data_IF_136625658013
#
_entry.id   IF_136625658013
#
_cell.length_a   1.000
_cell.length_b   1.000
_cell.length_c   1.000
_cell.angle_alpha   90.00
_cell.angle_beta   90.00
_cell.angle_gamma   90.00
#
_symmetry.space_group_name_H-M   'P 1'
#
loop_
_entity.id
_entity.type
_entity.pdbx_description
1 polymer ?
#
# COMPACT_ATOMS: atom_id res chain seq x y z
N UNK A 1 -6.81 -32.41 -1.39
CA UNK A 1 -7.98 -31.60 -1.16
C UNK A 1 -7.29 -30.31 0.21
N UNK A 2 -6.22 -30.80 0.77
CA UNK A 2 -5.62 -29.66 1.66
C UNK A 2 -5.00 -28.42 0.99
N UNK A 3 -4.73 -28.80 -0.07
CA UNK A 3 -3.98 -27.87 -0.85
C UNK A 3 -4.52 -26.39 -1.85
N UNK A 4 -5.56 -26.44 -2.16
CA UNK A 4 -6.25 -25.43 -2.85
C UNK A 4 -7.39 -25.11 -2.51
N UNK A 5 -7.86 -25.08 -1.04
CA UNK A 5 -7.78 -24.32 0.13
C UNK A 5 -7.06 -22.86 0.78
N UNK A 6 -5.77 -23.47 0.24
CA UNK A 6 -4.96 -22.35 0.82
C UNK A 6 -4.13 -21.62 0.22
N UNK A 7 -4.45 -20.50 0.38
CA UNK A 7 -3.95 -19.04 -0.40
C UNK A 7 -2.77 -18.82 -0.54
N UNK A 8 -1.90 -19.94 0.10
CA UNK A 8 -0.40 -19.79 0.44
C UNK A 8 0.27 -20.68 0.58
N UNK A 9 1.26 -21.83 -0.16
CA UNK A 9 1.63 -22.80 -0.98
C UNK A 9 3.05 -22.65 -0.56
N UNK A 10 3.06 -23.67 0.77
CA UNK A 10 4.73 -23.44 1.57
C UNK A 10 5.29 -24.89 0.75
N UNK A 11 6.71 -24.39 -0.05
CA UNK A 11 7.41 -25.39 -1.01
C UNK A 11 8.21 -26.11 0.64
N UNK A 12 8.50 -25.26 1.51
CA UNK A 12 9.47 -26.09 2.18
C UNK A 12 8.89 -26.24 3.91
N UNK A 13 9.25 -27.41 3.91
CA UNK A 13 8.85 -28.19 4.90
C UNK A 13 9.25 -27.65 6.39
N UNK A 14 9.66 -26.11 6.84
CA UNK A 14 10.10 -25.84 7.85
C UNK A 14 9.03 -24.89 8.02
N UNK A 15 8.23 -24.88 9.22
CA UNK A 15 7.34 -24.29 9.93
C UNK A 15 7.71 -22.54 10.91
N UNK A 16 8.78 -22.67 11.02
CA UNK A 16 9.51 -21.63 11.12
C UNK A 16 9.56 -20.41 10.20
N UNK A 17 9.10 -20.75 9.27
CA UNK A 17 9.25 -19.83 7.81
C UNK A 17 8.21 -18.88 8.04
N UNK A 18 6.76 -19.76 8.59
CA UNK A 18 5.52 -19.42 8.49
C UNK A 18 5.25 -17.69 9.59
N UNK A 19 6.08 -18.34 10.32
CA UNK A 19 6.05 -16.74 11.39
C UNK A 19 7.40 -15.45 11.03
N UNK A 20 8.42 -16.21 10.17
CA UNK A 20 8.91 -14.85 9.42
C UNK A 20 7.60 -13.94 8.28
N UNK A 21 6.90 -15.16 7.68
CA UNK A 21 6.38 -14.63 6.86
C UNK A 21 5.47 -13.99 6.69
N UNK A 22 4.42 -14.02 7.95
CA UNK A 22 4.20 -13.45 8.81
C UNK A 22 4.31 -12.34 9.31
N UNK A 23 5.52 -11.95 9.99
CA UNK A 23 6.39 -10.93 10.85
C UNK A 23 6.49 -9.69 9.55
N UNK A 24 6.57 -10.01 8.12
CA UNK A 24 7.13 -9.71 7.14
C UNK A 24 5.45 -8.62 6.28
N UNK A 25 4.39 -9.29 6.46
CA UNK A 25 2.93 -9.30 6.39
C UNK A 25 2.46 -8.22 6.86
N UNK A 26 3.01 -8.38 8.46
CA UNK A 26 2.20 -7.43 9.26
C UNK A 26 2.94 -5.87 9.08
N UNK A 27 4.20 -5.69 8.88
CA UNK A 27 5.05 -4.76 7.81
C UNK A 27 4.39 -4.17 7.08
N UNK A 28 4.35 -4.90 5.65
CA UNK A 28 3.86 -4.57 4.65
C UNK A 28 2.48 -3.88 4.83
N UNK A 29 1.52 -4.68 5.48
CA UNK A 29 0.00 -4.41 5.59
C UNK A 29 0.52 -2.49 6.79
N UNK A 30 1.18 -2.46 7.77
CA UNK A 30 1.50 -1.38 8.04
C UNK A 30 1.97 -0.34 7.04
N UNK A 31 2.30 -0.31 5.94
CA UNK A 31 3.14 0.54 4.71
C UNK A 31 1.78 0.77 3.65
N UNK A 32 1.43 0.03 3.44
CA UNK A 32 -0.38 -0.28 2.75
C UNK A 32 -0.77 0.66 3.37
N UNK A 33 -1.34 0.81 4.37
CA UNK A 33 -2.35 1.90 5.33
C UNK A 33 -1.81 3.42 5.39
N UNK A 34 -0.18 3.60 5.77
CA UNK A 34 0.24 4.77 4.89
C UNK A 34 -0.13 5.35 3.72
N UNK A 35 0.60 4.51 2.91
CA UNK A 35 -0.10 4.84 1.51
C UNK A 35 -1.56 5.13 1.41
N UNK A 36 -2.46 4.35 2.00
CA UNK A 36 -3.93 4.29 1.69
C UNK A 36 -4.34 5.83 2.33
N UNK A 37 -3.53 5.83 3.74
CA UNK A 37 -4.14 7.16 4.46
C UNK A 37 -3.77 8.52 3.60
N UNK A 38 -2.44 8.72 3.42
CA UNK A 38 -1.96 9.83 2.73
C UNK A 38 -2.57 9.78 0.71
N UNK A 39 -3.27 8.98 0.57
CA UNK A 39 -3.92 9.31 -1.00
C UNK A 39 -5.39 9.75 -0.12
N UNK A 40 -6.20 9.12 0.85
CA UNK A 40 -7.28 9.94 1.17
C UNK A 40 -7.46 10.82 1.66
N UNK A 41 -6.08 11.41 2.38
CA UNK A 41 -6.03 12.52 2.94
C UNK A 41 -6.21 13.92 1.57
N UNK A 42 -5.21 13.42 0.43
CA UNK A 42 -4.95 14.18 -0.54
C UNK A 42 -6.06 14.28 -1.06
N UNK A 43 -6.73 13.09 -1.68
CA UNK A 43 -8.10 13.45 -2.15
C UNK A 43 -9.18 14.31 -1.35
N UNK A 44 -9.77 14.05 0.20
CA UNK A 44 -10.45 14.79 1.34
C UNK A 44 -10.04 16.42 0.83
N UNK A 45 -8.22 16.68 0.67
CA UNK A 45 -8.48 18.29 0.91
C UNK A 45 -8.63 19.00 -0.60
N UNK A 46 -8.87 18.17 -1.81
CA UNK A 46 -9.12 18.85 -2.95
C UNK A 46 -10.35 18.36 -2.68
N UNK A 47 -11.66 17.63 -2.54
CA UNK A 47 -12.80 17.39 -2.12
C UNK A 47 -13.22 18.76 -1.39
N UNK A 48 -12.54 19.18 -0.29
CA UNK A 48 -13.08 20.10 0.67
C UNK A 48 -12.93 21.62 -0.05
N UNK A 49 -11.50 21.53 -0.98
CA UNK A 49 -11.20 23.06 -1.73
C UNK A 49 -12.23 23.13 -2.80
N UNK A 50 -12.61 21.78 -3.62
CA UNK A 50 -13.38 21.63 -4.91
C UNK A 50 -15.14 22.42 -4.23
N UNK A 51 -15.55 22.20 -3.06
CA UNK A 51 -16.68 22.53 -2.42
C UNK A 51 -16.64 24.11 -2.15
N UNK A 52 -15.81 24.48 -1.72
CA UNK A 52 -15.33 26.15 -1.76
C UNK A 52 -15.42 26.78 -2.83
N UNK A 53 -15.36 25.88 -3.61
CA UNK A 53 -14.81 26.98 -5.31
C UNK A 53 -13.53 27.45 -5.83
N UNK A 54 -12.22 27.56 -4.63
CA UNK A 54 -11.51 27.51 -5.18
C UNK A 54 -10.11 26.84 -5.62
N UNK A 55 -10.49 25.26 -5.71
CA UNK A 55 -9.77 24.06 -6.78
C UNK A 55 -10.19 24.63 -8.15
N UNK A 56 -8.88 24.53 -8.59
CA UNK A 56 -8.77 24.21 -10.18
C UNK A 56 -8.37 22.55 -10.53
N UNK A 57 -8.83 22.42 -11.56
CA UNK A 57 -9.01 20.85 -11.49
C UNK A 57 -7.57 20.45 -11.88
N UNK A 58 -6.98 21.42 -12.40
CA UNK A 58 -5.61 21.23 -13.00
C UNK A 58 -4.44 20.61 -11.21
N UNK A 59 -4.77 21.70 -10.61
CA UNK A 59 -4.39 21.10 -9.66
C UNK A 59 -4.47 19.60 -8.85
N UNK A 60 -5.84 19.32 -8.69
CA UNK A 60 -6.21 18.24 -8.28
C UNK A 60 -5.64 16.83 -9.22
N UNK A 61 -6.01 16.73 -11.07
CA UNK A 61 -5.34 16.14 -11.26
C UNK A 61 -3.44 15.93 -10.91
N UNK A 62 -2.91 16.64 -10.99
CA UNK A 62 -1.83 17.12 -10.66
C UNK A 62 -1.08 15.94 -9.29
N UNK A 63 -2.33 15.87 -8.20
CA UNK A 63 -1.67 15.76 -6.72
C UNK A 63 -2.80 14.60 -6.78
N UNK A 64 -3.73 13.96 -8.06
CA UNK A 64 -3.57 12.51 -7.88
C UNK A 64 -2.89 11.55 -8.22
N UNK A 65 -2.07 12.08 -9.49
CA UNK A 65 -0.80 11.08 -9.88
C UNK A 65 0.19 11.30 -9.43
N UNK A 66 0.37 12.49 -8.54
CA UNK A 66 1.58 12.88 -7.67
C UNK A 66 1.63 11.42 -6.44
N UNK A 67 0.38 11.70 -5.38
CA UNK A 67 -0.10 10.56 -5.19
C UNK A 67 0.02 9.29 -5.23
N UNK A 68 -0.25 8.72 -6.30
CA UNK A 68 -0.32 7.68 -7.06
C UNK A 68 1.38 7.50 -7.71
N UNK A 69 1.95 8.42 -7.68
CA UNK A 69 3.83 7.66 -7.95
C UNK A 69 4.12 7.48 -6.90
N UNK A 70 3.85 8.30 -5.44
CA UNK A 70 4.36 8.38 -4.53
C UNK A 70 3.83 6.86 -3.62
N UNK A 71 2.97 6.47 -3.61
CA UNK A 71 1.96 5.33 -3.06
C UNK A 71 2.85 4.25 -3.89
N UNK A 72 3.37 3.99 -5.59
CA UNK A 72 4.18 3.13 -5.87
C UNK A 72 5.22 2.91 -5.35
N UNK A 73 6.04 4.12 -5.57
CA UNK A 73 7.38 4.16 -4.61
C UNK A 73 7.44 3.77 -3.86
N UNK A 74 6.71 4.45 -2.33
CA UNK A 74 6.32 3.52 -1.03
C UNK A 74 6.40 1.81 -1.31
N UNK A 75 5.43 1.52 -2.06
CA UNK A 75 4.89 -0.27 -2.10
C UNK A 75 6.49 -0.99 -3.01
N UNK A 76 7.12 0.09 -3.89
CA UNK A 76 8.34 -0.79 -4.18
C UNK A 76 9.20 -0.72 -3.58
N UNK A 77 9.46 0.49 -2.50
CA UNK A 77 10.52 0.26 -1.20
C UNK A 77 10.41 -0.93 -0.26
N UNK A 78 8.75 -1.37 -0.27
CA UNK A 78 8.51 -2.72 0.58
C UNK A 78 9.10 -3.70 0.15
N UNK A 79 9.18 -4.19 -1.24
CA UNK A 79 9.50 -5.03 -2.11
C UNK A 79 10.87 -5.34 -1.94
N UNK A 80 11.69 -4.00 -2.08
CA UNK A 80 13.31 -4.52 -1.73
C UNK A 80 13.59 -4.52 -0.04
N UNK A 81 12.65 -5.08 1.05
CA UNK A 81 12.96 -5.48 1.69
C UNK A 81 13.01 -7.18 1.85
N UNK A 82 14.42 -7.09 1.20
CA UNK A 82 15.27 -8.47 1.12
C UNK A 82 15.92 -8.66 2.62
N UNK A 83 15.94 -9.64 2.90
CA UNK A 83 16.62 -10.75 3.80
C UNK A 83 17.79 -9.79 4.45
N UNK A 84 17.86 -10.12 5.75
CA UNK A 84 18.13 -10.18 6.87
C UNK A 84 17.73 -11.22 7.89
#
# INVERSE_FOLDING_TARGET
AAIEAADVVLMDDDPAKISLAMKISRKCMHIVYQNIVFALAVKAIFLLLGAFGIANMWWAVFADVGVMILAVLNAMRMLIVEKN
#
